data_IF_609749936057
#
_entry.id   IF_609749936057
#
_cell.length_a   1.000
_cell.length_b   1.000
_cell.length_c   1.000
_cell.angle_alpha   90.00
_cell.angle_beta   90.00
_cell.angle_gamma   90.00
#
_symmetry.space_group_name_H-M   'P 1'
#
loop_
_entity.id
_entity.type
_entity.pdbx_description
1 polymer ?
#
# COMPACT_ATOMS: atom_id res chain seq x y z
N UNK A 1 12.62 5.25 16.20
CA UNK A 1 10.83 5.94 16.18
C UNK A 1 10.39 4.58 16.84
N UNK A 2 9.32 4.98 17.59
CA UNK A 2 8.86 3.85 17.95
C UNK A 2 7.34 3.99 16.84
N UNK A 3 6.75 2.66 17.17
CA UNK A 3 5.18 2.77 16.08
C UNK A 3 4.12 4.05 16.02
N UNK A 4 4.36 4.48 17.49
CA UNK A 4 3.33 5.50 17.78
C UNK A 4 3.73 6.77 17.35
N UNK A 5 4.94 6.87 17.17
CA UNK A 5 5.74 8.45 16.82
C UNK A 5 5.75 8.27 15.31
N UNK A 6 6.07 6.93 14.68
CA UNK A 6 5.89 6.71 12.81
C UNK A 6 4.19 7.70 12.52
N UNK A 7 3.45 6.46 13.16
CA UNK A 7 1.69 6.48 13.25
C UNK A 7 0.91 8.73 13.27
N UNK A 8 1.80 9.25 14.52
CA UNK A 8 1.84 10.42 14.24
C UNK A 8 2.29 11.26 13.27
N UNK A 9 3.40 11.18 12.92
CA UNK A 9 3.97 11.98 12.01
C UNK A 9 3.41 11.66 10.66
N UNK A 10 2.77 10.53 10.23
CA UNK A 10 1.59 9.83 9.63
C UNK A 10 0.50 10.68 9.30
N UNK A 11 -0.06 11.49 9.82
CA UNK A 11 -0.76 12.21 10.22
C UNK A 11 -0.84 13.73 10.42
N UNK A 12 0.63 13.86 10.58
CA UNK A 12 0.57 15.38 10.22
C UNK A 12 -0.43 16.11 9.76
N UNK A 13 -0.62 17.55 10.32
CA UNK A 13 -1.60 18.23 9.90
C UNK A 13 -0.53 19.20 8.90
N UNK A 14 -2.25 19.41 7.57
CA UNK A 14 -1.87 19.64 6.88
C UNK A 14 -0.90 18.93 5.24
N UNK A 15 -1.01 17.70 5.87
CA UNK A 15 -0.17 16.78 5.49
C UNK A 15 -1.13 15.43 5.11
N UNK A 16 -1.14 14.61 4.03
CA UNK A 16 -1.57 13.39 3.73
C UNK A 16 -0.98 12.17 3.32
N UNK A 17 -0.72 11.02 3.28
CA UNK A 17 -0.74 9.81 2.36
C UNK A 17 -0.83 9.45 0.98
N UNK A 18 0.32 9.90 0.07
CA UNK A 18 0.07 9.30 -1.21
C UNK A 18 0.37 8.07 -0.98
N UNK A 19 -0.88 7.42 -2.00
CA UNK A 19 -0.79 6.04 -2.96
C UNK A 19 -0.19 6.13 -4.28
N UNK A 20 1.11 5.67 -3.85
CA UNK A 20 1.24 5.19 -5.08
C UNK A 20 1.71 3.70 -5.42
N UNK A 21 0.97 2.63 -5.26
CA UNK A 21 0.86 1.37 -4.51
C UNK A 21 0.19 0.84 -5.95
N UNK A 22 -0.45 1.06 -7.18
CA UNK A 22 -1.04 0.56 -7.91
C UNK A 22 0.00 -0.81 -8.16
N UNK A 23 -1.02 -1.60 -8.51
CA UNK A 23 -0.43 -3.36 -8.91
C UNK A 23 -0.09 -2.58 -10.33
N UNK A 24 0.93 -4.10 -10.83
CA UNK A 24 1.61 -3.51 -12.55
C UNK A 24 0.08 -3.57 -13.32
N UNK A 25 -1.05 -4.52 -13.23
CA UNK A 25 -1.76 -4.25 -14.00
C UNK A 25 -2.82 -3.27 -14.24
N UNK A 26 -2.92 -2.34 -12.57
CA UNK A 26 -3.60 -1.31 -12.26
C UNK A 26 -2.76 -0.22 -13.29
N UNK A 27 -1.61 -0.07 -13.09
CA UNK A 27 -0.72 0.75 -13.65
C UNK A 27 -0.68 0.36 -15.03
N UNK A 28 -0.71 -0.58 -15.25
CA UNK A 28 -1.02 -0.85 -17.33
C UNK A 28 -2.01 -0.15 -17.57
N UNK A 29 -3.48 -0.39 -16.92
CA UNK A 29 -4.29 0.37 -17.61
C UNK A 29 -4.20 1.62 -17.25
N UNK A 30 -3.83 2.50 -16.46
CA UNK A 30 -3.05 4.21 -16.74
C UNK A 30 -2.39 4.39 -17.66
N UNK A 31 -1.06 4.10 -17.73
CA UNK A 31 -0.68 4.02 -18.85
C UNK A 31 -0.87 4.05 -20.37
N UNK A 32 -1.62 2.86 -20.14
CA UNK A 32 -2.57 2.72 -21.97
C UNK A 32 -3.37 3.72 -21.98
N UNK A 33 -4.39 4.19 -20.73
CA UNK A 33 -5.11 5.33 -21.08
C UNK A 33 -4.71 6.86 -21.94
N UNK A 34 -3.42 6.79 -21.97
CA UNK A 34 -2.16 8.05 -22.00
C UNK A 34 -1.50 7.57 -23.05
N UNK A 35 -1.83 6.27 -24.19
CA UNK A 35 -0.99 5.46 -24.84
C UNK A 35 0.64 5.00 -24.39
N UNK A 36 0.58 5.54 -23.20
CA UNK A 36 1.96 4.50 -23.13
C UNK A 36 2.31 3.25 -23.01
N UNK A 37 3.30 2.69 -22.97
CA UNK A 37 3.41 1.07 -22.59
C UNK A 37 4.15 0.83 -21.57
N UNK A 38 3.48 0.05 -20.85
CA UNK A 38 3.55 -0.67 -19.25
C UNK A 38 4.74 -1.16 -19.54
N UNK A 39 5.90 -0.74 -18.95
CA UNK A 39 6.97 -2.01 -18.48
C UNK A 39 7.87 -0.83 -17.81
N UNK A 40 8.68 -1.50 -16.86
CA UNK A 40 9.06 -1.35 -15.77
C UNK A 40 9.61 0.04 -15.73
N UNK A 41 10.63 0.53 -16.73
CA UNK A 41 10.97 2.35 -17.08
C UNK A 41 9.77 3.16 -16.85
N UNK A 42 8.92 2.99 -17.44
CA UNK A 42 7.75 3.39 -18.07
C UNK A 42 6.60 3.72 -16.64
N UNK A 43 6.99 2.32 -15.61
CA UNK A 43 6.25 2.55 -14.76
C UNK A 43 7.02 3.35 -13.11
N UNK A 44 7.60 3.26 -13.52
CA UNK A 44 9.20 3.72 -12.55
C UNK A 44 9.08 5.58 -12.73
N UNK A 45 9.26 5.42 -14.25
CA UNK A 45 9.13 6.85 -14.54
C UNK A 45 8.06 7.47 -13.87
N UNK A 46 6.73 7.16 -14.26
CA UNK A 46 5.43 8.06 -13.70
C UNK A 46 5.73 7.88 -12.18
N UNK A 47 6.23 7.11 -11.34
CA UNK A 47 6.41 6.98 -9.77
C UNK A 47 7.29 7.92 -9.19
N UNK A 48 8.26 8.03 -9.82
CA UNK A 48 9.30 9.15 -9.69
C UNK A 48 9.42 10.17 -9.95
N UNK A 49 8.12 11.14 -11.00
CA UNK A 49 7.95 12.11 -11.15
C UNK A 49 6.96 12.70 -10.59
N UNK A 50 6.43 11.81 -9.41
CA UNK A 50 5.77 12.05 -8.32
C UNK A 50 6.45 12.63 -7.20
N UNK A 51 7.40 11.64 -6.66
CA UNK A 51 8.30 11.54 -5.57
C UNK A 51 9.24 12.44 -5.59
N UNK A 52 9.27 12.85 -6.88
CA UNK A 52 10.48 14.39 -7.06
C UNK A 52 9.51 15.95 -7.03
N UNK A 53 8.28 15.46 -6.76
CA UNK A 53 7.76 17.27 -6.72
C UNK A 53 8.37 18.24 -5.26
N UNK A 54 8.04 18.80 -5.93
CA UNK A 54 8.20 19.99 -4.84
C UNK A 54 7.44 19.87 -3.44
N UNK A 55 5.73 19.50 -3.93
CA UNK A 55 4.84 19.06 -3.08
C UNK A 55 5.26 18.12 -2.09
N UNK A 56 6.11 16.62 -2.58
CA UNK A 56 6.29 15.90 -1.41
C UNK A 56 6.69 16.73 -0.22
N UNK A 57 7.54 17.63 0.15
CA UNK A 57 7.82 18.22 1.52
C UNK A 57 6.81 18.89 1.95
N UNK A 58 6.11 19.39 1.59
CA UNK A 58 5.34 20.51 2.08
C UNK A 58 3.72 19.92 2.04
N UNK A 59 3.22 18.68 1.48
CA UNK A 59 2.18 17.91 1.05
C UNK A 59 1.87 16.80 1.68
N UNK A 60 3.21 16.09 1.31
CA UNK A 60 3.05 14.41 1.90
C UNK A 60 3.92 14.02 3.17
N UNK A 61 3.50 13.21 3.79
CA UNK A 61 3.99 12.61 4.84
C UNK A 61 4.26 11.05 5.04
N UNK A 62 3.76 10.57 4.15
CA UNK A 62 4.30 9.10 3.66
C UNK A 62 3.58 8.70 2.54
N UNK A 63 4.33 7.64 1.80
CA UNK A 63 4.37 7.61 0.30
C UNK A 63 3.88 5.63 0.75
N UNK A 64 3.06 4.96 0.03
CA UNK A 64 2.56 3.54 -0.26
C UNK A 64 3.11 3.36 -1.69
N UNK A 65 4.06 2.15 -0.77
CA UNK A 65 4.67 1.56 -2.29
C UNK A 65 4.11 0.44 -2.47
N UNK A 66 4.77 0.07 -4.15
CA UNK A 66 4.66 -1.32 -4.44
C UNK A 66 5.64 -2.05 -4.35
N UNK A 67 5.49 -3.55 -4.59
CA UNK A 67 6.96 -4.21 -4.45
C UNK A 67 7.75 -4.11 -5.43
N UNK A 68 7.65 -3.93 -6.47
CA UNK A 68 8.43 -3.50 -7.41
C UNK A 68 9.32 -1.97 -7.33
N UNK A 69 8.43 -1.08 -6.85
CA UNK A 69 8.81 -0.03 -6.34
C UNK A 69 9.50 0.51 -5.53
N UNK A 70 9.34 -0.25 -4.62
CA UNK A 70 10.73 -0.24 -3.58
C UNK A 70 11.54 -0.85 -3.39
N UNK A 71 12.33 -1.08 -4.37
CA UNK A 71 13.06 -2.16 -4.61
C UNK A 71 14.03 -1.48 -5.76
N UNK A 72 13.58 -0.64 -6.55
CA UNK A 72 13.71 0.34 -7.55
C UNK A 72 14.72 1.77 -7.46
N UNK A 73 15.93 1.80 -7.82
CA UNK A 73 16.44 2.85 -8.15
C UNK A 73 16.04 4.04 -8.69
N UNK A 74 15.95 5.64 -8.44
CA UNK A 74 15.82 5.85 -9.47
C UNK A 74 16.72 6.80 -10.53
N UNK A 75 16.54 7.46 -11.31
CA UNK A 75 17.05 7.79 -12.68
C UNK A 75 18.46 8.62 -12.53
N UNK A 76 18.62 9.07 -10.85
CA UNK A 76 19.78 9.11 -10.16
C UNK A 76 20.57 8.68 -9.01
N UNK A 77 20.08 7.59 -9.56
CA UNK A 77 20.54 6.13 -8.73
C UNK A 77 20.52 6.53 -7.29
N UNK A 78 19.46 6.64 -6.84
CA UNK A 78 19.40 6.84 -5.45
C UNK A 78 17.94 5.93 -5.27
N UNK A 79 18.14 4.76 -4.47
CA UNK A 79 17.34 3.94 -4.14
C UNK A 79 15.77 4.82 -3.44
N UNK A 80 14.62 3.93 -4.50
CA UNK A 80 13.66 5.16 -4.44
C UNK A 80 13.04 5.12 -2.20
N UNK A 81 12.76 4.26 -1.72
CA UNK A 81 12.98 4.77 -0.24
C UNK A 81 13.95 5.67 0.21
N UNK A 82 14.83 5.72 -0.15
CA UNK A 82 15.30 6.85 0.65
C UNK A 82 15.27 8.76 -0.11
N UNK A 83 14.92 8.60 -1.25
CA UNK A 83 14.73 9.59 -2.20
C UNK A 83 13.69 9.87 -1.52
N UNK A 84 12.10 9.57 -0.98
CA UNK A 84 10.97 9.34 -0.27
C UNK A 84 11.45 10.09 1.11
N UNK A 85 12.66 9.40 1.65
CA UNK A 85 12.91 10.15 2.96
C UNK A 85 13.61 11.41 2.60
N UNK A 86 14.29 11.86 1.71
CA UNK A 86 14.73 12.67 1.54
C UNK A 86 13.81 14.06 1.71
N UNK A 87 12.66 13.92 0.37
CA UNK A 87 11.61 14.45 0.96
C UNK A 87 10.96 14.84 2.31
N UNK A 88 11.79 14.48 3.51
CA UNK A 88 10.68 14.48 4.60
C UNK A 88 9.48 13.61 4.84
N UNK A 89 9.38 12.60 3.68
CA UNK A 89 8.03 11.45 4.15
C UNK A 89 8.36 10.17 4.13
N UNK A 90 7.43 9.52 4.92
CA UNK A 90 7.77 8.09 5.24
C UNK A 90 7.66 7.03 4.48
N UNK A 91 8.56 5.91 3.76
CA UNK A 91 8.10 5.07 2.81
C UNK A 91 7.24 3.98 3.74
N UNK A 92 6.35 3.41 2.72
CA UNK A 92 5.10 2.43 3.64
C UNK A 92 5.14 1.75 2.06
N UNK A 93 4.59 0.44 2.23
CA UNK A 93 4.41 -0.84 0.92
C UNK A 93 2.87 -1.26 1.07
N UNK A 94 2.28 -1.22 0.12
CA UNK A 94 1.32 -2.11 0.37
C UNK A 94 1.80 -3.97 0.49
N UNK A 95 1.34 -4.73 1.06
CA UNK A 95 1.32 -6.20 1.50
C UNK A 95 0.57 -7.06 1.17
N UNK A 96 -1.28 -6.42 0.71
CA UNK A 96 -1.74 -7.54 0.21
C UNK A 96 -1.69 -7.98 -1.26
N UNK A 97 -2.33 -8.84 -1.19
CA UNK A 97 -1.96 -10.27 -2.84
C UNK A 97 -3.44 -10.11 -3.52
N UNK A 98 -4.40 -8.95 -3.08
CA UNK A 98 -5.71 -8.49 -3.77
C UNK A 98 -6.76 -9.53 -3.47
N UNK A 99 -7.68 -8.25 -3.84
CA UNK A 99 -9.04 -8.98 -3.76
C UNK A 99 -9.81 -10.31 -4.39
N UNK A 100 -9.97 -11.47 -3.79
CA UNK A 100 -10.40 -13.10 -4.75
C UNK A 100 -11.51 -12.94 -4.13
N UNK A 101 -12.12 -14.42 -4.78
CA UNK A 101 -13.81 -14.76 -4.59
C UNK A 101 -13.54 -15.17 -3.34
N UNK A 102 -14.82 -15.11 -2.24
CA UNK A 102 -14.81 -15.70 -0.83
C UNK A 102 -15.49 -17.04 -1.25
N UNK A 103 -14.64 -18.01 -1.07
CA UNK A 103 -14.85 -19.54 -1.30
C UNK A 103 -16.50 -19.15 -0.73
N UNK A 104 -17.70 -19.69 -1.39
CA UNK A 104 -18.88 -20.16 -0.70
C UNK A 104 -20.04 -19.29 -0.81
N UNK A 105 -19.31 -17.79 -1.27
CA UNK A 105 -20.08 -16.88 -1.43
C UNK A 105 -20.16 -16.75 -3.12
N UNK A 106 -20.96 -16.16 -4.08
CA UNK A 106 -21.48 -15.79 -5.46
C UNK A 106 -20.22 -14.63 -5.64
N UNK A 107 -20.20 -13.38 -4.82
CA UNK A 107 -19.53 -12.67 -5.48
C UNK A 107 -19.23 -11.50 -4.38
N UNK A 108 -18.95 -11.67 -3.00
CA UNK A 108 -18.43 -11.08 -2.25
C UNK A 108 -16.34 -11.49 -2.16
N UNK A 109 -15.98 -10.57 -1.54
CA UNK A 109 -14.51 -11.10 -1.66
C UNK A 109 -13.46 -10.82 -0.30
N UNK A 110 -12.65 -12.02 0.10
CA UNK A 110 -11.41 -12.02 0.59
C UNK A 110 -10.56 -11.74 0.07
N UNK A 111 -9.23 -10.88 0.71
CA UNK A 111 -8.05 -10.41 0.71
C UNK A 111 -7.46 -11.28 0.82
N UNK A 112 -6.52 -11.48 0.19
CA UNK A 112 -5.09 -12.70 0.40
C UNK A 112 -3.90 -11.94 0.61
N UNK A 113 -2.92 -12.89 1.27
CA UNK A 113 -1.20 -12.06 1.52
C UNK A 113 -1.09 -12.15 2.50
N UNK A 114 -1.69 -13.24 3.64
CA UNK A 114 -1.09 -13.80 4.95
C UNK A 114 0.30 -14.19 4.77
N UNK A 115 -0.02 -15.48 4.05
CA UNK A 115 0.96 -16.31 3.53
C UNK A 115 2.54 -15.95 3.66
N UNK A 116 3.26 -16.27 4.17
CA UNK A 116 4.64 -15.81 4.28
C UNK A 116 4.84 -14.11 4.36
N UNK A 117 3.90 -13.50 5.12
CA UNK A 117 3.37 -12.26 5.35
C UNK A 117 4.85 -11.87 6.24
N UNK A 118 4.93 -12.66 7.29
CA UNK A 118 6.53 -12.11 7.89
C UNK A 118 7.45 -11.72 7.88
N UNK A 119 7.93 -13.16 6.82
CA UNK A 119 9.15 -12.56 6.19
C UNK A 119 9.21 -11.76 5.12
N UNK A 120 8.43 -11.35 5.05
CA UNK A 120 7.85 -10.45 4.07
C UNK A 120 8.07 -8.82 4.30
N UNK A 121 7.32 -8.68 5.84
CA UNK A 121 7.69 -7.52 6.53
C UNK A 121 8.96 -7.21 7.46
N UNK A 122 9.79 -8.15 7.34
CA UNK A 122 11.37 -7.76 7.90
C UNK A 122 12.15 -7.73 6.96
N UNK A 123 11.79 -8.40 5.55
CA UNK A 123 12.35 -7.65 4.37
C UNK A 123 12.01 -6.06 3.59
N UNK A 124 10.89 -5.98 3.60
CA UNK A 124 10.25 -4.79 3.56
C UNK A 124 10.99 -3.26 4.46
N UNK A 125 10.77 -3.64 5.83
CA UNK A 125 11.44 -2.81 7.27
C UNK A 125 13.10 -2.75 6.80
N UNK A 126 13.92 -3.55 6.47
CA UNK A 126 15.05 -3.27 6.02
C UNK A 126 15.22 -2.82 4.93
N UNK A 127 14.43 -2.74 3.99
CA UNK A 127 14.41 -2.01 2.65
C UNK A 127 13.88 -0.52 2.92
N UNK A 128 13.59 0.14 4.53
CA UNK A 128 13.36 0.95 4.62
C UNK A 128 11.79 1.74 4.71
N UNK A 129 10.63 0.81 4.64
CA UNK A 129 9.20 0.68 4.95
C UNK A 129 9.06 0.74 6.27
N UNK A 130 8.27 1.82 7.00
CA UNK A 130 7.98 2.61 8.40
C UNK A 130 6.25 1.79 8.51
N UNK A 131 5.88 1.62 7.34
CA UNK A 131 4.05 1.22 7.41
C UNK A 131 3.88 0.44 6.56
N UNK A 132 2.98 -0.43 6.78
CA UNK A 132 2.32 -1.25 5.85
C UNK A 132 0.59 -1.11 5.10
N UNK A 133 0.21 -1.32 4.35
CA UNK A 133 -1.24 -1.25 4.18
C UNK A 133 -1.78 -2.42 3.57
N UNK A 134 -2.84 -2.88 3.99
CA UNK A 134 -3.67 -3.62 3.48
C UNK A 134 -4.96 -3.26 3.21
N UNK A 135 -5.53 -3.48 2.13
CA UNK A 135 -6.91 -3.02 1.51
C UNK A 135 -7.66 -4.59 1.57
N UNK A 136 -8.99 -4.79 2.61
CA UNK A 136 -10.27 -5.52 2.60
C UNK A 136 -11.51 -4.60 1.36
N UNK A 137 -12.07 -5.07 0.58
CA UNK A 137 -13.13 -4.86 -0.02
C UNK A 137 -14.65 -5.10 -0.02
N UNK A 138 -15.44 -4.41 0.32
CA UNK A 138 -17.25 -4.45 0.84
C UNK A 138 -17.78 -4.00 -0.27
N UNK A 139 -19.15 -4.95 -1.00
CA UNK A 139 -19.65 -4.15 -1.60
C UNK A 139 -21.33 -4.17 -0.65
N UNK A 140 -22.28 -2.95 -0.75
CA UNK A 140 -23.42 -2.91 0.38
C UNK A 140 -24.14 -2.79 -0.53
N UNK A 141 -25.46 -3.54 -0.04
CA UNK A 141 -26.76 -4.06 -0.61
C UNK A 141 -27.64 -4.56 0.29
N UNK A 142 -28.81 -4.91 -0.50
CA UNK A 142 -29.87 -5.67 0.88
C UNK A 142 -29.15 -7.26 1.67
N UNK A 143 -28.40 -7.52 0.60
CA UNK A 143 -27.97 -8.86 0.98
C UNK A 143 -26.12 -8.91 1.13
N UNK A 144 -25.38 -7.60 1.28
CA UNK A 144 -24.16 -7.90 1.52
C UNK A 144 -24.04 -6.66 2.32
N UNK A 145 -22.75 -6.51 3.31
CA UNK A 145 -22.00 -7.76 3.25
C UNK A 145 -22.14 -8.83 3.90
N UNK A 146 -22.23 -10.10 3.81
CA UNK A 146 -22.56 -11.01 4.65
C UNK A 146 -21.25 -11.69 5.89
N UNK A 147 -22.01 -11.88 7.17
CA UNK A 147 -21.58 -11.96 8.30
C UNK A 147 -20.52 -12.75 8.09
N UNK A 148 -20.14 -13.66 7.06
CA UNK A 148 -19.68 -14.46 6.85
C UNK A 148 -17.69 -13.70 6.04
N UNK A 149 -18.24 -12.40 5.05
CA UNK A 149 -17.49 -12.11 4.77
C UNK A 149 -16.96 -10.95 5.55
N UNK A 150 -17.49 -10.64 6.49
CA UNK A 150 -17.61 -9.55 7.46
C UNK A 150 -16.56 -10.12 8.46
N UNK A 151 -16.84 -11.57 9.26
CA UNK A 151 -15.76 -12.02 9.67
C UNK A 151 -14.34 -12.73 9.18
N UNK A 152 -14.53 -12.86 7.80
CA UNK A 152 -12.91 -13.68 7.04
C UNK A 152 -12.20 -12.44 7.03
N UNK A 153 -12.74 -11.36 6.26
CA UNK A 153 -11.80 -9.83 6.28
C UNK A 153 -11.59 -9.50 7.30
N UNK A 154 -12.46 -9.19 8.91
CA UNK A 154 -11.73 -8.79 10.06
C UNK A 154 -10.79 -9.54 10.79
N UNK A 155 -11.01 -11.12 10.22
CA UNK A 155 -10.18 -12.00 11.04
C UNK A 155 -8.62 -11.94 10.21
N UNK A 156 -8.78 -11.70 8.56
CA UNK A 156 -7.50 -11.49 7.96
C UNK A 156 -7.07 -9.82 8.64
N UNK A 157 -7.60 -8.65 8.39
CA UNK A 157 -7.15 -7.65 8.53
C UNK A 157 -6.30 -7.75 10.02
N UNK A 158 -6.93 -8.22 11.42
CA UNK A 158 -6.57 -8.13 12.99
C UNK A 158 -5.39 -9.24 12.54
N UNK A 159 -4.97 -10.11 11.96
CA UNK A 159 -3.60 -10.93 11.45
C UNK A 159 -2.38 -10.10 11.15
N UNK A 160 -3.23 -9.59 9.85
CA UNK A 160 -2.30 -8.27 9.30
C UNK A 160 -1.74 -7.33 10.36
N UNK A 161 -2.44 -6.78 10.90
CA UNK A 161 -2.46 -5.65 11.69
C UNK A 161 -0.95 -6.01 12.88
N UNK A 162 -1.30 -7.33 13.44
CA UNK A 162 -0.19 -7.91 14.49
C UNK A 162 0.99 -7.74 13.57
N UNK A 163 0.89 -8.37 12.73
CA UNK A 163 2.06 -9.32 12.49
C UNK A 163 3.05 -7.90 11.68
N UNK A 164 2.98 -6.87 11.36
CA UNK A 164 2.93 -5.74 10.84
C UNK A 164 3.71 -4.99 11.96
N UNK A 165 2.94 -5.08 13.09
CA UNK A 165 3.54 -4.12 14.75
C UNK A 165 4.40 -5.08 15.22
N UNK A 166 4.54 -7.04 14.89
CA UNK A 166 5.56 -7.58 15.31
C UNK A 166 7.19 -6.95 14.44
N UNK A 167 6.79 -6.66 13.62
CA UNK A 167 8.07 -6.03 12.63
C UNK A 167 8.61 -4.36 12.93
N UNK A 168 7.59 -3.91 13.58
CA UNK A 168 8.07 -2.74 14.40
C UNK A 168 7.51 -1.62 13.09
N UNK A 169 6.51 -1.76 12.37
CA UNK A 169 5.99 -1.18 11.15
C UNK A 169 4.32 -1.05 11.76
N UNK A 170 4.00 0.42 11.07
CA UNK A 170 2.47 1.21 11.36
C UNK A 170 1.87 0.03 10.44
N UNK A 171 0.47 -0.24 10.70
CA UNK A 171 -0.48 -1.13 9.97
C UNK A 171 -1.40 0.05 9.70
N UNK A 172 -2.11 0.08 8.20
CA UNK A 172 -3.38 0.99 7.80
C UNK A 172 -3.97 -0.27 7.62
N UNK A 173 -4.94 -0.46 8.20
CA UNK A 173 -6.44 -1.53 8.15
C UNK A 173 -7.35 -0.46 7.19
N UNK A 174 -7.53 -1.02 6.53
CA UNK A 174 -8.21 -0.01 5.09
C UNK A 174 -9.72 -1.24 4.88
N UNK A 175 -10.93 -1.46 5.83
CA UNK A 175 -11.97 -1.78 5.17
C UNK A 175 -12.53 -0.73 3.82
N UNK A 176 -12.61 -0.58 2.78
CA UNK A 176 -12.93 -0.58 2.06
C UNK A 176 -14.12 -0.72 1.63
N UNK A 177 -15.34 0.34 1.47
CA UNK A 177 -16.68 0.14 1.10
C UNK A 177 -16.71 0.82 -0.38
N UNK A 178 -16.78 -0.24 -1.68
CA UNK A 178 -17.21 0.34 -2.76
C UNK A 178 -18.27 1.33 -2.63
N UNK A 179 -17.47 2.06 -3.96
CA UNK A 179 -18.63 3.31 -4.03
C UNK A 179 -19.42 3.37 -5.37
N UNK A 180 -19.84 2.15 -5.59
CA UNK A 180 -20.67 1.24 -7.10
C UNK A 180 -19.28 0.57 -8.33
#
# INVERSE_FOLDING_TARGET
MTIEEIAKLMVTKGKGILAADESTGTMGKRLKSVNVESNEKNRLHFRETLFTSDSMKTSISGVILYDETIRQTSSKGILIPELIKKSGSIPGIKVDKGAKLLAGSNDEKITEGLDGLRERMEEYYKLGARFAKWRAVYSISSKHPSEQCIKANAHALARYAAIVQEAKMVPIVEPEVLMD
#
